data_IF_420675784074
#
_entry.id   IF_420675784074
#
_cell.length_a   1.000
_cell.length_b   1.000
_cell.length_c   1.000
_cell.angle_alpha   90.00
_cell.angle_beta   90.00
_cell.angle_gamma   90.00
#
_symmetry.space_group_name_H-M   'P 1'
#
loop_
_entity.id
_entity.type
_entity.pdbx_description
1 polymer ?
#
# COMPACT_ATOMS: atom_id res chain seq x y z
N UNK A 1 -12.84 -16.09 -80.47
CA UNK A 1 -14.24 -16.46 -79.42
C UNK A 1 -13.66 -16.91 -78.32
N UNK A 2 -13.72 -16.39 -77.26
CA UNK A 2 -13.78 -16.30 -75.88
C UNK A 2 -12.04 -16.81 -75.63
N UNK A 3 -11.65 -15.43 -74.60
CA UNK A 3 -12.21 -15.11 -72.95
C UNK A 3 -10.55 -15.56 -72.19
N UNK A 4 -9.61 -14.59 -71.72
CA UNK A 4 -9.75 -13.55 -71.03
C UNK A 4 -9.78 -14.08 -69.61
N UNK A 5 -9.44 -13.22 -68.52
CA UNK A 5 -9.37 -13.32 -67.37
C UNK A 5 -8.89 -14.28 -66.46
N UNK A 6 -7.38 -14.27 -65.82
CA UNK A 6 -6.98 -15.19 -64.50
C UNK A 6 -5.70 -14.41 -64.40
N UNK A 7 -5.63 -13.24 -63.64
CA UNK A 7 -4.74 -12.45 -63.34
C UNK A 7 -5.00 -11.20 -62.36
N UNK A 8 -6.02 -12.15 -61.63
CA UNK A 8 -6.22 -10.87 -60.47
C UNK A 8 -6.85 -11.73 -59.23
N UNK A 9 -5.72 -12.45 -58.74
CA UNK A 9 -6.45 -12.95 -56.83
C UNK A 9 -5.24 -13.45 -56.13
N UNK A 10 -3.99 -12.18 -56.19
CA UNK A 10 -3.28 -12.27 -55.47
C UNK A 10 -2.55 -10.69 -54.98
N UNK A 11 -3.21 -9.88 -54.88
CA UNK A 11 -3.59 -8.25 -54.30
C UNK A 11 -3.79 -8.14 -53.63
N UNK A 12 -5.42 -9.03 -53.19
CA UNK A 12 -6.45 -7.81 -52.08
C UNK A 12 -6.35 -8.89 -50.67
N UNK A 13 -5.23 -9.44 -50.54
CA UNK A 13 -5.44 -10.46 -49.03
C UNK A 13 -4.40 -9.09 -48.36
N UNK A 14 -3.63 -8.31 -49.13
CA UNK A 14 -2.64 -7.87 -47.73
C UNK A 14 -3.45 -6.17 -47.78
N UNK A 15 -4.45 -5.76 -48.39
CA UNK A 15 -5.27 -4.71 -47.99
C UNK A 15 -6.35 -4.67 -47.29
N UNK A 16 -7.07 -6.10 -46.69
CA UNK A 16 -7.78 -6.42 -46.38
C UNK A 16 -7.69 -6.42 -44.27
N UNK A 17 -6.52 -6.95 -44.26
CA UNK A 17 -5.90 -6.73 -42.95
C UNK A 17 -5.27 -5.33 -42.48
N UNK A 18 -4.73 -4.51 -43.28
CA UNK A 18 -4.36 -2.75 -43.14
C UNK A 18 -5.08 -2.14 -42.84
N UNK A 19 -6.51 -2.80 -43.85
CA UNK A 19 -8.39 -1.88 -42.57
C UNK A 19 -8.62 -2.31 -41.81
N UNK A 20 -8.37 -3.22 -41.39
CA UNK A 20 -8.80 -4.09 -39.96
C UNK A 20 -7.80 -3.49 -39.05
N UNK A 21 -6.89 -3.51 -38.84
CA UNK A 21 -5.48 -2.86 -38.03
C UNK A 21 -6.13 -1.48 -37.97
N UNK A 22 -6.18 -0.72 -38.98
CA UNK A 22 -6.66 1.16 -38.84
C UNK A 22 -7.67 1.34 -38.39
N UNK A 23 -8.86 -0.03 -38.25
CA UNK A 23 -10.15 0.50 -37.68
C UNK A 23 -9.68 0.06 -36.00
N UNK A 24 -9.00 -0.64 -36.04
CA UNK A 24 -8.51 -1.29 -34.64
C UNK A 24 -8.20 -0.31 -33.73
N UNK A 25 -6.69 0.55 -34.36
CA UNK A 25 -6.13 1.36 -33.59
C UNK A 25 -7.43 2.84 -33.32
N UNK A 26 -7.93 2.81 -34.08
CA UNK A 26 -8.88 4.29 -34.03
C UNK A 26 -9.87 4.26 -33.05
N UNK A 27 -10.13 2.93 -32.48
CA UNK A 27 -10.99 2.20 -31.57
C UNK A 27 -10.27 2.31 -30.27
N UNK A 28 -9.28 2.27 -30.27
CA UNK A 28 -8.11 1.82 -29.41
C UNK A 28 -8.22 3.09 -28.88
N UNK A 29 -7.75 4.55 -29.88
CA UNK A 29 -7.85 5.81 -29.06
C UNK A 29 -9.13 6.26 -28.89
N UNK A 30 -10.18 5.87 -29.18
CA UNK A 30 -11.40 6.38 -29.07
C UNK A 30 -11.74 5.86 -27.20
N UNK A 31 -11.45 4.41 -27.25
CA UNK A 31 -11.36 3.87 -25.72
C UNK A 31 -10.98 4.88 -24.79
N UNK A 32 -9.63 5.55 -25.27
CA UNK A 32 -8.45 5.67 -24.34
C UNK A 32 -8.80 7.58 -24.07
N UNK A 33 -9.83 7.96 -25.33
CA UNK A 33 -9.91 9.66 -25.26
C UNK A 33 -11.16 9.49 -24.05
N UNK A 34 -12.19 8.24 -24.33
CA UNK A 34 -13.28 8.03 -23.55
C UNK A 34 -13.16 8.22 -21.82
N UNK A 35 -12.09 7.72 -21.68
CA UNK A 35 -11.70 7.15 -20.22
C UNK A 35 -11.18 8.32 -19.63
N UNK A 36 -10.26 9.17 -20.29
CA UNK A 36 -9.58 10.62 -20.09
C UNK A 36 -10.68 11.89 -19.59
N UNK A 37 -11.57 11.71 -20.91
CA UNK A 37 -13.27 12.28 -20.33
C UNK A 37 -13.76 11.71 -19.17
N UNK A 38 -14.33 10.81 -19.25
CA UNK A 38 -15.00 10.26 -17.84
C UNK A 38 -14.11 10.65 -16.64
N UNK A 39 -12.74 10.50 -16.22
CA UNK A 39 -11.66 11.14 -15.26
C UNK A 39 -12.08 12.24 -15.14
N UNK A 40 -11.89 13.13 -16.08
CA UNK A 40 -12.03 14.65 -16.30
C UNK A 40 -13.24 15.03 -15.51
N UNK A 41 -14.37 14.68 -15.85
CA UNK A 41 -16.08 14.67 -15.71
C UNK A 41 -16.38 14.22 -14.46
N UNK A 42 -15.61 13.24 -13.64
CA UNK A 42 -15.93 12.32 -12.31
C UNK A 42 -17.04 11.16 -12.65
N UNK A 43 -17.14 10.81 -13.71
CA UNK A 43 -17.83 10.22 -14.10
C UNK A 43 -16.89 8.43 -13.88
N UNK A 44 -17.18 7.95 -12.73
CA UNK A 44 -16.42 6.87 -12.09
C UNK A 44 -16.48 5.91 -12.92
N UNK A 45 -18.45 5.35 -12.84
CA UNK A 45 -18.75 4.49 -13.35
C UNK A 45 -18.61 4.36 -14.96
N UNK A 46 -18.71 5.16 -15.99
CA UNK A 46 -18.23 4.99 -17.37
C UNK A 46 -16.59 4.48 -17.06
N UNK A 47 -15.88 4.97 -16.49
CA UNK A 47 -14.33 4.79 -16.32
C UNK A 47 -13.91 3.66 -16.12
N UNK A 48 -14.88 2.53 -14.75
CA UNK A 48 -14.73 1.46 -14.49
C UNK A 48 -15.58 0.77 -15.77
N UNK A 49 -16.55 1.31 -16.71
CA UNK A 49 -16.51 0.45 -18.08
C UNK A 49 -15.72 0.23 -19.03
N UNK A 50 -14.80 1.60 -18.91
CA UNK A 50 -13.69 1.41 -20.10
C UNK A 50 -12.23 0.74 -19.32
N UNK A 51 -12.32 0.88 -18.53
CA UNK A 51 -10.82 0.34 -17.43
C UNK A 51 -11.82 -0.59 -16.05
N UNK A 52 -11.99 -1.58 -15.97
CA UNK A 52 -12.95 -2.98 -14.96
C UNK A 52 -11.73 -2.49 -13.94
N UNK A 53 -10.64 -2.45 -13.77
CA UNK A 53 -9.70 -2.12 -12.61
C UNK A 53 -8.83 -1.05 -11.83
N UNK A 54 -10.01 -0.24 -12.99
CA UNK A 54 -9.71 1.77 -12.20
C UNK A 54 -9.97 1.58 -11.02
N UNK A 55 -10.98 1.20 -10.16
CA UNK A 55 -11.53 0.80 -8.64
C UNK A 55 -10.49 0.62 -7.79
N UNK A 56 -8.92 -0.40 -8.20
CA UNK A 56 -7.82 -0.51 -7.79
C UNK A 56 -7.12 0.78 -7.34
N UNK A 57 -6.80 1.85 -8.46
CA UNK A 57 -6.26 2.50 -8.43
C UNK A 57 -7.32 4.00 -7.02
N UNK A 58 -6.48 3.95 -6.18
CA UNK A 58 -6.58 4.89 -4.99
C UNK A 58 -6.57 6.28 -5.65
N UNK A 59 -5.89 6.28 -5.93
CA UNK A 59 -4.84 7.48 -6.38
C UNK A 59 -4.76 7.77 -8.27
N UNK A 60 -4.97 8.78 -8.84
CA UNK A 60 -4.69 9.05 -10.09
C UNK A 60 -4.43 10.00 -10.83
N UNK A 61 -3.69 10.60 -11.49
CA UNK A 61 -3.51 12.24 -11.85
C UNK A 61 -5.13 12.27 -12.91
N UNK A 62 -5.90 13.49 -12.55
CA UNK A 62 -6.55 14.06 -13.08
C UNK A 62 -6.76 14.51 -14.79
N UNK A 63 -7.44 14.80 -15.08
CA UNK A 63 -7.45 15.80 -16.62
C UNK A 63 -7.87 16.57 -17.03
N UNK A 64 -7.51 17.55 -17.50
CA UNK A 64 -8.21 18.71 -18.12
C UNK A 64 -8.18 18.51 -19.76
N UNK A 65 -7.02 17.80 -19.93
CA UNK A 65 -7.38 17.44 -21.60
C UNK A 65 -6.52 16.20 -21.61
N UNK A 66 -6.65 15.14 -22.98
CA UNK A 66 -5.65 14.75 -23.26
C UNK A 66 -5.77 14.35 -25.04
N UNK A 67 -4.58 14.37 -25.37
CA UNK A 67 -3.85 14.29 -26.83
C UNK A 67 -3.32 12.37 -26.92
N UNK A 68 -4.02 11.81 -27.66
CA UNK A 68 -3.31 10.26 -28.39
C UNK A 68 -2.48 11.13 -29.20
N UNK A 69 -1.07 10.38 -28.77
CA UNK A 69 0.34 10.41 -29.55
C UNK A 69 0.57 9.67 -30.25
N UNK A 70 -0.26 8.14 -29.93
CA UNK A 70 0.25 6.98 -30.79
C UNK A 70 -0.01 5.63 -30.11
N UNK A 71 -0.75 4.75 -31.47
CA UNK A 71 -0.89 3.32 -30.62
C UNK A 71 -0.04 2.42 -31.36
N UNK A 72 0.11 1.55 -30.75
CA UNK A 72 1.21 0.65 -30.89
C UNK A 72 0.27 -0.64 -30.74
N UNK A 73 0.30 -1.72 -32.11
CA UNK A 73 -0.33 -2.88 -31.73
C UNK A 73 0.68 -4.48 -31.84
N UNK A 74 0.98 -4.61 -29.64
CA UNK A 74 1.74 -6.11 -30.15
C UNK A 74 1.11 -7.08 -29.11
N UNK A 75 1.11 -8.05 -30.19
CA UNK A 75 0.45 -9.51 -29.82
C UNK A 75 -0.96 -9.26 -29.96
N UNK A 76 -1.68 -9.22 -29.28
CA UNK A 76 -2.72 -9.06 -28.37
C UNK A 76 -3.30 -7.71 -28.35
N UNK A 77 -2.50 -6.92 -27.68
CA UNK A 77 -2.39 -5.76 -26.61
C UNK A 77 -2.50 -4.23 -27.75
N UNK A 78 -3.33 -3.75 -27.48
CA UNK A 78 -2.85 -2.43 -28.19
C UNK A 78 -2.05 -1.12 -27.01
N UNK A 79 -0.72 -0.34 -27.06
CA UNK A 79 -0.41 0.32 -26.41
C UNK A 79 -1.09 2.16 -26.76
N UNK A 80 -1.50 2.51 -26.25
CA UNK A 80 -2.01 3.93 -26.68
C UNK A 80 -1.55 4.90 -25.61
N UNK A 81 -0.23 5.87 -26.15
CA UNK A 81 0.06 6.50 -25.81
C UNK A 81 -0.74 7.89 -25.68
N UNK A 82 -0.80 8.67 -24.50
CA UNK A 82 -1.83 10.44 -24.64
C UNK A 82 -0.78 10.69 -23.52
N UNK A 83 -0.43 11.87 -23.89
CA UNK A 83 -0.67 13.39 -22.90
C UNK A 83 -1.51 13.95 -22.62
N UNK A 84 -1.37 13.48 -21.19
CA UNK A 84 -2.53 14.15 -20.35
C UNK A 84 -1.85 15.05 -19.45
N UNK A 85 -3.10 16.06 -19.63
CA UNK A 85 -2.55 17.76 -19.24
C UNK A 85 -3.36 17.68 -18.10
N UNK A 86 -2.81 18.44 -16.57
CA UNK A 86 -3.75 18.71 -15.84
C UNK A 86 -3.49 19.53 -14.66
N UNK A 87 -4.31 20.16 -14.18
CA UNK A 87 -3.69 21.17 -13.25
C UNK A 87 -3.80 20.93 -11.70
N UNK A 88 -2.93 20.86 -10.94
CA UNK A 88 -3.07 20.54 -9.27
C UNK A 88 -3.89 21.61 -8.37
N UNK A 89 -4.28 21.70 -7.31
CA UNK A 89 -4.95 21.63 -6.29
C UNK A 89 -4.08 23.17 -6.29
N UNK A 90 -2.92 23.33 -6.49
CA UNK A 90 -2.34 25.06 -6.12
C UNK A 90 -2.80 25.81 -7.64
N UNK A 91 -3.12 25.20 -8.78
CA UNK A 91 -2.90 25.57 -10.30
C UNK A 91 -1.59 25.65 -11.09
N UNK A 92 -1.07 24.79 -10.52
CA UNK A 92 -0.04 24.36 -11.49
C UNK A 92 -0.43 23.40 -12.73
N UNK A 93 -0.05 23.59 -13.91
CA UNK A 93 -0.36 23.17 -15.03
C UNK A 93 0.78 22.08 -15.27
N UNK A 94 0.54 20.50 -15.35
CA UNK A 94 1.75 19.20 -15.88
C UNK A 94 0.86 18.98 -16.65
N UNK A 95 2.11 18.53 -17.91
CA UNK A 95 1.81 16.98 -18.63
C UNK A 95 2.54 15.85 -17.67
N UNK A 96 1.91 15.04 -18.82
CA UNK A 96 2.40 13.70 -18.66
C UNK A 96 2.36 12.85 -19.49
N UNK A 97 2.97 12.12 -20.31
CA UNK A 97 3.00 11.02 -20.99
C UNK A 97 2.02 9.56 -19.71
N UNK A 98 1.17 9.35 -20.33
CA UNK A 98 0.71 8.21 -19.89
C UNK A 98 0.17 6.88 -20.61
N UNK A 99 0.46 5.55 -20.89
CA UNK A 99 0.18 4.50 -21.43
C UNK A 99 -0.78 3.55 -21.22
N UNK A 100 -1.98 3.57 -22.22
CA UNK A 100 -2.83 2.48 -21.86
C UNK A 100 -2.78 1.64 -22.53
N UNK A 101 -2.23 0.40 -21.95
CA UNK A 101 -2.65 -0.96 -22.68
C UNK A 101 -4.57 -1.71 -22.43
N UNK A 102 -4.74 -1.78 -23.77
CA UNK A 102 -6.00 -2.33 -24.38
C UNK A 102 -5.91 -3.79 -24.81
N UNK A 103 -7.05 -4.31 -24.54
CA UNK A 103 -7.61 -5.80 -25.45
C UNK A 103 -8.78 -5.69 -26.28
N UNK A 104 -9.00 -6.21 -27.02
CA UNK A 104 -10.14 -6.33 -27.94
C UNK A 104 -10.86 -7.78 -27.00
N UNK A 105 -12.14 -7.40 -26.58
CA UNK A 105 -12.94 -8.40 -25.77
C UNK A 105 -13.86 -9.41 -26.79
N UNK A 106 -14.52 -10.12 -26.42
CA UNK A 106 -15.03 -10.77 -27.11
C UNK A 106 -16.79 -10.44 -27.79
N UNK A 107 -17.11 -9.23 -27.55
CA UNK A 107 -17.67 -8.64 -28.49
C UNK A 107 -17.24 -7.67 -29.03
N UNK A 108 -15.84 -7.35 -29.26
CA UNK A 108 -14.99 -6.49 -30.21
C UNK A 108 -15.02 -5.07 -29.73
N UNK A 109 -15.54 -4.87 -28.69
CA UNK A 109 -15.23 -3.50 -27.94
C UNK A 109 -13.84 -3.58 -27.12
N UNK A 110 -13.45 -2.51 -27.15
CA UNK A 110 -11.51 -2.40 -26.60
C UNK A 110 -11.78 -2.47 -24.76
N UNK A 111 -11.26 -2.85 -23.97
CA UNK A 111 -11.43 -2.66 -22.61
C UNK A 111 -9.75 -2.32 -22.27
N UNK A 112 -8.96 -1.02 -21.45
CA UNK A 112 -8.44 -1.24 -20.86
C UNK A 112 -7.56 -2.21 -19.75
N UNK A 113 -6.55 -2.74 -19.75
CA UNK A 113 -6.19 -3.72 -19.10
C UNK A 113 -5.52 -3.16 -17.64
N UNK A 114 -4.57 -2.12 -18.12
CA UNK A 114 -3.51 -1.97 -17.47
C UNK A 114 -2.63 -0.60 -17.69
N UNK A 115 -2.64 0.07 -16.98
CA UNK A 115 -2.24 1.81 -17.27
C UNK A 115 -0.28 1.46 -16.75
N UNK A 116 -0.11 2.64 -17.18
CA UNK A 116 1.76 3.38 -17.02
C UNK A 116 1.86 5.10 -16.40
N UNK A 117 1.94 5.08 -15.39
CA UNK A 117 2.00 6.28 -15.01
C UNK A 117 1.00 7.39 -14.85
N UNK A 118 -0.55 6.54 -14.55
CA UNK A 118 -1.65 7.38 -14.63
C UNK A 118 -1.52 7.38 -12.77
N UNK A 119 -0.79 7.53 -12.19
CA UNK A 119 -0.98 6.95 -10.81
C UNK A 119 0.88 7.14 -10.61
N UNK A 120 0.96 7.73 -9.13
CA UNK A 120 2.26 7.64 -8.59
C UNK A 120 2.25 7.41 -7.32
N UNK A 121 3.41 6.56 -6.99
CA UNK A 121 3.71 5.49 -5.97
C UNK A 121 4.97 6.02 -5.09
N UNK A 122 5.49 6.75 -5.34
CA UNK A 122 6.61 6.92 -5.12
C UNK A 122 6.48 7.45 -3.17
N UNK A 123 5.76 7.95 -3.39
CA UNK A 123 5.96 9.02 -1.62
C UNK A 123 5.65 7.47 -0.76
N UNK A 124 4.52 6.40 -1.47
CA UNK A 124 3.85 5.63 -0.53
C UNK A 124 4.59 4.55 -0.01
N UNK A 125 4.92 4.19 1.32
CA UNK A 125 5.52 2.90 2.25
C UNK A 125 5.47 1.73 1.68
N UNK A 126 4.14 1.64 1.29
CA UNK A 126 4.28 0.30 0.87
C UNK A 126 5.01 -0.21 -0.50
N UNK A 127 5.03 0.74 -1.55
CA UNK A 127 5.43 0.86 -2.52
C UNK A 127 7.29 0.89 -2.09
N UNK A 128 7.84 1.26 -1.02
CA UNK A 128 9.48 1.64 -1.10
C UNK A 128 9.43 0.00 -0.23
N UNK A 129 8.81 -0.41 0.58
CA UNK A 129 8.43 -2.00 1.25
C UNK A 129 8.65 -2.66 0.34
N UNK A 130 7.94 -2.68 -0.68
CA UNK A 130 7.80 -3.71 -2.17
C UNK A 130 8.85 -3.57 -2.99
N UNK A 131 9.25 -2.30 -3.28
CA UNK A 131 10.76 -2.52 -3.84
C UNK A 131 12.06 -3.38 -2.89
N UNK A 132 11.68 -2.55 -1.77
CA UNK A 132 12.80 -3.10 -0.45
C UNK A 132 12.83 -4.86 -0.59
N UNK A 133 11.50 -5.90 -0.28
CA UNK A 133 11.08 -6.92 -0.60
C UNK A 133 11.08 -8.18 -1.68
N UNK A 134 11.14 -7.23 -2.98
CA UNK A 134 11.20 -8.08 -4.35
C UNK A 134 10.30 -8.07 -4.29
N UNK A 135 8.88 -7.58 -3.95
CA UNK A 135 7.21 -7.73 -3.98
C UNK A 135 6.86 -6.90 -5.40
N UNK A 136 7.46 -5.60 -6.05
CA UNK A 136 7.69 -4.82 -7.07
C UNK A 136 9.23 -5.20 -7.24
N UNK A 137 9.43 -5.42 -8.80
CA UNK A 137 10.15 -5.21 -9.64
C UNK A 137 10.65 -3.87 -10.01
N UNK A 138 12.00 -3.30 -9.91
CA UNK A 138 12.42 -1.76 -10.25
C UNK A 138 12.44 -1.21 -11.93
N UNK A 139 12.11 -2.44 -12.62
CA UNK A 139 11.45 -1.96 -13.71
C UNK A 139 10.47 -2.20 -14.59
N UNK A 140 9.16 -3.04 -12.99
CA UNK A 140 7.89 -2.75 -13.19
C UNK A 140 7.27 -1.39 -13.51
N UNK A 141 6.56 -0.79 -14.66
CA UNK A 141 6.05 0.21 -14.68
C UNK A 141 4.60 0.15 -14.63
N UNK A 142 4.09 -0.60 -14.46
CA UNK A 142 2.24 -1.01 -14.92
C UNK A 142 2.10 -0.81 -13.68
N UNK A 143 0.86 -0.02 -13.56
CA UNK A 143 -0.16 0.68 -12.40
C UNK A 143 -0.52 -0.55 -11.38
N UNK A 144 -1.27 -1.65 -12.24
CA UNK A 144 -1.87 -2.75 -11.82
C UNK A 144 -0.87 -3.50 -11.03
N UNK A 145 0.50 -3.80 -11.43
CA UNK A 145 1.25 -4.89 -11.40
C UNK A 145 2.02 -3.96 -9.96
N UNK A 146 2.11 -3.09 -9.82
CA UNK A 146 2.50 -2.20 -9.29
C UNK A 146 1.88 -2.49 -7.62
N UNK A 147 0.32 -2.39 -7.99
CA UNK A 147 -0.43 -2.33 -7.10
C UNK A 147 -0.59 -3.54 -6.07
N UNK A 148 -0.28 -4.81 -7.07
CA UNK A 148 -0.04 -5.86 -6.63
C UNK A 148 0.96 -6.03 -5.84
N UNK A 149 1.78 -5.61 -6.51
CA UNK A 149 2.99 -5.90 -5.48
C UNK A 149 2.90 -5.33 -4.18
N UNK A 150 2.43 -3.82 -3.94
CA UNK A 150 2.38 -3.24 -2.76
C UNK A 150 0.96 -4.26 -2.06
N UNK A 151 -0.03 -4.72 -2.29
CA UNK A 151 -0.72 -5.30 -1.38
C UNK A 151 -0.08 -6.51 -1.19
N UNK A 152 0.87 -7.08 -1.92
CA UNK A 152 1.97 -8.60 -1.24
C UNK A 152 2.65 -7.74 0.18
N UNK A 153 3.33 -6.26 -0.42
CA UNK A 153 4.34 -5.75 0.51
C UNK A 153 3.78 -4.96 1.92
N UNK A 154 2.41 -4.44 1.59
CA UNK A 154 1.53 -4.51 2.91
C UNK A 154 1.06 -5.53 3.87
N UNK A 155 0.83 -6.74 3.30
CA UNK A 155 0.68 -8.35 3.95
C UNK A 155 2.14 -8.14 4.70
N UNK A 156 3.62 -8.33 3.91
CA UNK A 156 4.58 -8.99 4.99
C UNK A 156 4.54 -7.68 5.76
N UNK A 157 4.44 -6.12 5.47
CA UNK A 157 4.50 -5.03 6.88
C UNK A 157 4.01 -5.36 7.70
N UNK A 158 2.75 -5.84 8.07
CA UNK A 158 1.82 -6.09 8.73
C UNK A 158 2.52 -6.96 9.72
N UNK A 159 2.81 -8.41 9.57
CA UNK A 159 3.29 -9.56 10.27
C UNK A 159 4.55 -9.32 10.72
N UNK A 160 5.42 -8.47 9.60
CA UNK A 160 7.09 -8.25 10.21
C UNK A 160 6.99 -7.70 11.60
N UNK A 161 5.54 -6.83 11.47
CA UNK A 161 5.26 -5.46 12.54
C UNK A 161 4.75 -6.53 13.98
N UNK A 162 4.18 -7.40 13.56
CA UNK A 162 3.71 -8.12 14.89
C UNK A 162 4.69 -8.97 15.33
N UNK A 163 5.88 -9.56 14.65
CA UNK A 163 7.37 -10.00 14.94
C UNK A 163 7.62 -9.13 16.10
N UNK A 164 8.02 -7.67 15.32
CA UNK A 164 8.67 -6.77 16.19
C UNK A 164 7.89 -6.39 17.33
N UNK A 165 6.42 -6.40 16.99
CA UNK A 165 6.05 -5.72 18.35
C UNK A 165 6.41 -7.30 19.75
N UNK A 166 6.77 -8.20 19.34
CA UNK A 166 6.86 -8.63 20.23
C UNK A 166 8.65 -9.17 20.77
N UNK A 167 9.47 -8.17 19.17
CA UNK A 167 10.59 -8.42 20.19
C UNK A 167 11.08 -7.13 21.05
N UNK A 168 10.21 -6.58 20.88
CA UNK A 168 10.25 -5.02 21.59
C UNK A 168 9.13 -5.51 22.88
N UNK A 169 8.47 -6.35 23.32
CA UNK A 169 8.14 -6.64 24.81
C UNK A 169 9.03 -7.37 25.01
N UNK A 170 9.55 -8.19 24.61
CA UNK A 170 11.12 -9.18 25.11
C UNK A 170 11.36 -8.09 25.64
N UNK A 171 12.19 -7.10 24.98
CA UNK A 171 13.26 -6.69 24.70
C UNK A 171 13.40 -5.66 25.43
N UNK A 172 12.00 -4.64 25.66
CA UNK A 172 12.15 -3.54 26.73
C UNK A 172 10.98 -4.17 27.90
N UNK A 173 11.35 -4.06 28.91
CA UNK A 173 11.12 -4.05 29.95
C UNK A 173 10.76 -3.16 31.15
N UNK A 174 9.70 -3.93 31.83
CA UNK A 174 10.18 -2.61 33.12
C UNK A 174 10.16 -3.73 34.48
N UNK A 175 11.29 -3.04 35.49
CA UNK A 175 11.75 -3.78 36.53
C UNK A 175 11.61 -2.64 37.41
N UNK A 176 12.40 -3.51 38.87
CA UNK A 176 12.39 -2.71 40.16
C UNK A 176 11.39 -1.58 40.56
N UNK A 177 10.30 -2.00 40.35
CA UNK A 177 8.69 -1.00 40.42
C UNK A 177 7.84 -0.88 41.43
N UNK A 178 7.46 -0.22 41.82
CA UNK A 178 6.68 -0.43 43.50
C UNK A 178 5.69 1.13 43.45
N UNK A 179 4.64 0.63 43.83
CA UNK A 179 3.53 1.72 43.71
C UNK A 179 3.13 1.25 45.36
N UNK A 180 2.06 2.55 45.79
CA UNK A 180 1.24 3.24 47.00
C UNK A 180 0.11 3.71 46.68
N UNK A 181 -0.72 3.08 47.41
CA UNK A 181 -2.28 3.66 48.08
C UNK A 181 -1.84 5.03 48.33
N UNK A 182 -2.39 6.28 48.50
CA UNK A 182 -2.39 7.55 48.83
C UNK A 182 -3.45 7.80 49.51
N UNK A 183 -4.20 8.92 49.74
CA UNK A 183 -5.12 10.14 50.23
C UNK A 183 -6.51 9.71 49.34
N UNK A 184 -7.31 9.68 49.83
CA UNK A 184 -8.78 9.61 49.18
C UNK A 184 -8.60 8.48 47.65
N UNK A 185 -8.23 7.03 48.02
CA UNK A 185 -7.90 6.63 47.05
C UNK A 185 -7.43 6.50 46.06
N UNK A 186 -5.81 7.36 45.86
CA UNK A 186 -5.14 7.75 45.06
C UNK A 186 -4.24 6.67 45.13
N UNK A 187 -2.95 6.21 44.07
CA UNK A 187 -2.17 5.72 44.17
C UNK A 187 -0.99 6.25 43.46
N UNK A 188 0.18 6.29 43.83
CA UNK A 188 1.55 6.48 43.24
C UNK A 188 2.44 5.51 43.19
N UNK A 189 3.47 5.29 42.48
CA UNK A 189 4.86 4.66 42.19
C UNK A 189 5.86 5.22 40.79
N UNK A 190 6.67 4.09 41.35
CA UNK A 190 7.77 4.67 40.61
C UNK A 190 8.12 2.89 39.98
N UNK A 191 9.25 3.01 38.82
CA UNK A 191 9.49 2.17 38.16
C UNK A 191 10.82 2.15 37.26
N UNK A 192 11.59 1.16 36.42
CA UNK A 192 12.55 1.21 35.74
C UNK A 192 12.51 0.78 34.79
N UNK A 193 12.37 1.65 33.69
CA UNK A 193 12.36 0.83 31.97
C UNK A 193 13.83 0.15 31.58
N UNK A 194 13.61 -0.78 31.30
CA UNK A 194 14.91 -0.87 30.69
C UNK A 194 15.11 -1.67 29.16
N UNK A 195 15.59 -1.43 28.13
CA UNK A 195 15.72 -0.95 26.98
C UNK A 195 16.93 -1.66 26.18
N UNK A 196 16.35 -3.39 25.76
CA UNK A 196 17.32 -4.22 25.47
C UNK A 196 16.97 -4.67 24.10
N UNK A 197 15.65 -3.71 23.32
CA UNK A 197 15.70 -4.48 22.14
C UNK A 197 16.18 -4.31 21.48
N UNK A 198 17.53 -3.56 20.98
CA UNK A 198 18.09 -3.21 19.49
C UNK A 198 17.15 -1.61 19.21
N UNK A 199 16.08 -1.36 19.34
CA UNK A 199 15.76 -0.15 18.75
C UNK A 199 15.91 1.49 19.92
N UNK A 200 15.92 2.18 19.45
CA UNK A 200 15.53 3.31 20.08
C UNK A 200 14.21 3.83 20.36
N UNK A 201 13.59 3.46 21.15
CA UNK A 201 12.20 3.74 21.52
C UNK A 201 11.58 5.22 21.78
N UNK A 202 10.99 5.92 20.77
CA UNK A 202 10.40 7.50 21.47
C UNK A 202 9.03 7.20 21.90
N UNK A 203 8.96 7.91 22.42
CA UNK A 203 7.26 8.00 23.53
C UNK A 203 6.72 7.12 23.98
N UNK A 204 7.41 6.19 24.63
CA UNK A 204 7.05 5.01 24.87
C UNK A 204 6.11 5.04 26.01
N UNK A 205 5.25 4.35 26.04
CA UNK A 205 3.79 4.45 26.94
C UNK A 205 4.01 3.52 27.67
N UNK A 206 3.44 3.54 29.08
CA UNK A 206 3.11 2.66 30.08
C UNK A 206 1.50 2.58 30.30
N UNK A 207 1.11 1.12 30.91
CA UNK A 207 -0.69 1.22 31.38
C UNK A 207 -0.04 0.82 32.83
N UNK A 208 -0.55 1.13 34.08
CA UNK A 208 -0.42 0.33 34.85
C UNK A 208 -2.27 -0.05 35.13
N UNK A 209 -2.60 -1.47 35.57
CA UNK A 209 -3.29 -2.37 35.57
C UNK A 209 -3.98 -2.08 37.21
N UNK A 210 -4.45 -1.49 38.21
CA UNK A 210 -5.18 -2.27 39.62
C UNK A 210 -5.90 -2.96 39.54
N UNK A 211 -5.61 -3.94 40.42
CA UNK A 211 -6.36 -5.56 40.93
C UNK A 211 -6.75 -5.62 42.08
N UNK A 212 -7.62 -6.74 42.02
CA UNK A 212 -8.27 -6.84 43.65
C UNK A 212 -7.86 -8.15 44.13
N UNK A 213 -7.73 -8.17 44.93
CA UNK A 213 -7.14 -9.84 45.58
C UNK A 213 -6.95 -10.39 44.77
N UNK A 214 -8.14 -11.26 43.92
CA UNK A 214 -7.86 -12.14 43.34
C UNK A 214 -7.39 -12.07 41.90
N UNK A 215 -7.47 -11.22 41.16
CA UNK A 215 -6.51 -10.72 40.19
C UNK A 215 -7.45 -9.89 39.36
N UNK A 216 -8.62 -9.53 39.36
CA UNK A 216 -9.74 -9.09 38.66
C UNK A 216 -9.12 -6.91 38.51
N UNK A 217 -8.87 -6.89 37.34
CA UNK A 217 -9.18 -5.46 36.89
C UNK A 217 -10.00 -4.91 37.56
N UNK A 218 -9.95 -3.90 38.69
CA UNK A 218 -10.82 -3.08 38.75
C UNK A 218 -10.11 -1.61 38.22
N UNK A 219 -9.29 -0.92 37.66
CA UNK A 219 -8.70 0.25 36.95
C UNK A 219 -7.59 0.22 35.95
N UNK A 220 -7.49 0.79 35.48
CA UNK A 220 -6.37 1.30 35.16
C UNK A 220 -6.03 2.54 34.11
N UNK A 221 -4.77 3.12 34.54
CA UNK A 221 -4.47 4.32 34.13
C UNK A 221 -2.96 4.29 33.07
N UNK A 222 -3.26 5.01 32.69
CA UNK A 222 -2.02 5.44 31.66
C UNK A 222 -0.90 6.45 31.31
N UNK A 223 0.79 6.67 30.71
CA UNK A 223 1.07 7.33 30.89
C UNK A 223 2.30 7.59 29.86
N UNK A 224 3.05 8.59 29.76
CA UNK A 224 4.29 8.45 28.83
C UNK A 224 5.57 8.24 29.74
N UNK A 225 6.76 7.30 29.66
CA UNK A 225 7.77 7.32 30.00
C UNK A 225 8.68 8.99 29.47
N UNK A 226 9.14 9.46 30.86
CA UNK A 226 9.75 11.02 30.28
C UNK A 226 10.64 10.94 30.00
N UNK A 227 11.58 10.27 29.69
CA UNK A 227 12.67 9.95 29.12
C UNK A 227 12.53 9.65 27.84
N UNK A 228 12.64 10.04 26.83
CA UNK A 228 12.54 10.06 25.50
C UNK A 228 13.58 10.86 24.32
N UNK A 229 14.08 10.00 23.66
CA UNK A 229 13.62 8.16 22.97
C UNK A 229 13.93 7.65 24.42
N UNK A 230 13.45 6.26 24.75
CA UNK A 230 14.68 5.27 25.42
C UNK A 230 15.42 4.58 24.41
N UNK A 231 16.70 5.13 24.48
CA UNK A 231 17.76 4.62 23.53
C UNK A 231 18.09 3.08 23.73
N UNK A 232 18.25 2.32 23.23
CA UNK A 232 19.02 0.46 23.36
C UNK A 232 20.17 0.91 23.99
N UNK A 233 20.23 -0.55 25.36
CA UNK A 233 20.84 -0.60 26.42
C UNK A 233 20.85 0.22 27.51
N UNK A 234 19.58 1.22 27.59
CA UNK A 234 19.85 2.70 28.44
C UNK A 234 18.71 1.50 29.55
N UNK A 235 18.59 2.45 30.70
CA UNK A 235 17.78 1.71 31.59
C UNK A 235 17.57 3.50 32.43
N UNK A 236 15.59 3.65 32.42
CA UNK A 236 15.55 5.13 32.74
C UNK A 236 14.27 4.74 34.05
N UNK A 237 14.47 5.26 34.87
CA UNK A 237 13.29 5.48 36.08
C UNK A 237 12.14 6.48 35.23
N UNK A 238 10.83 6.15 35.91
CA UNK A 238 9.93 6.94 35.69
C UNK A 238 9.07 6.47 37.06
N UNK A 239 7.87 7.54 36.91
CA UNK A 239 6.81 7.91 38.03
C UNK A 239 5.77 8.31 37.62
N UNK A 240 4.78 7.32 38.51
CA UNK A 240 3.23 7.57 37.70
C UNK A 240 2.68 7.84 39.09
N UNK A 241 1.44 8.62 39.10
CA UNK A 241 0.08 8.94 40.05
C UNK A 241 -1.10 8.91 38.79
N UNK A 242 -2.10 8.23 39.63
CA UNK A 242 -3.82 7.95 39.81
C UNK A 242 -4.37 8.64 40.80
N UNK A 243 -5.55 9.56 40.39
CA UNK A 243 -6.31 9.88 41.63
C UNK A 243 -7.19 8.70 42.31
N UNK A 244 -7.48 7.83 41.73
CA UNK A 244 -8.39 6.55 42.20
C UNK A 244 -8.05 5.16 41.56
N UNK A 245 -7.83 4.45 42.90
CA UNK A 245 -7.48 3.06 42.18
C UNK A 245 -8.34 2.06 43.12
N UNK A 246 -9.86 2.45 43.95
CA UNK A 246 -10.42 1.84 44.51
C UNK A 246 -9.65 0.99 46.13
N UNK A 247 -10.55 -0.08 45.93
CA UNK A 247 -9.88 -1.12 46.80
C UNK A 247 -8.32 -2.33 46.27
N UNK A 248 -8.08 -1.81 45.32
CA UNK A 248 -6.92 -2.74 44.82
C UNK A 248 -5.95 -2.68 45.98
N UNK A 249 -5.41 -4.07 45.57
CA UNK A 249 -4.52 -4.73 46.43
C UNK A 249 -3.08 -5.18 45.72
N UNK A 250 -3.65 -5.35 44.12
CA UNK A 250 -2.35 -5.77 43.54
C UNK A 250 -2.11 -4.83 42.20
N UNK A 251 -1.32 -4.64 41.51
CA UNK A 251 -1.02 -4.50 40.14
C UNK A 251 -0.21 -4.69 38.97
N UNK A 252 -0.13 -4.32 37.89
CA UNK A 252 0.36 -4.47 37.23
C UNK A 252 0.84 -3.31 36.38
N UNK A 253 2.07 -3.42 35.75
CA UNK A 253 2.57 -2.47 34.23
C UNK A 253 3.07 -2.85 33.07
N UNK A 254 2.23 -2.89 31.98
CA UNK A 254 2.71 -2.77 30.75
C UNK A 254 3.13 -1.76 29.97
N UNK A 255 4.17 -2.31 28.76
CA UNK A 255 4.43 -1.06 28.16
C UNK A 255 3.63 -1.03 27.32
N UNK A 256 3.16 -0.16 25.96
CA UNK A 256 2.15 -0.03 24.98
C UNK A 256 3.15 0.54 24.08
N UNK A 257 3.41 -0.13 22.98
CA UNK A 257 4.16 0.47 21.79
C UNK A 257 3.13 0.94 20.96
N UNK A 258 3.45 2.10 20.47
CA UNK A 258 2.76 2.77 19.27
C UNK A 258 2.19 1.93 18.01
N UNK A 259 1.43 1.08 17.31
CA UNK A 259 1.61 0.50 16.47
C UNK A 259 1.87 0.75 15.28
N UNK A 260 1.96 2.68 14.71
CA UNK A 260 2.63 3.27 13.74
C UNK A 260 4.21 3.43 13.57
N UNK A 261 4.32 3.72 14.72
CA UNK A 261 5.84 3.68 15.28
C UNK A 261 6.86 1.75 14.73
N UNK A 262 5.89 1.03 15.41
CA UNK A 262 6.08 -0.55 14.54
C UNK A 262 6.43 -0.65 13.10
N UNK A 263 5.32 0.06 12.40
CA UNK A 263 5.02 -0.31 11.23
C UNK A 263 6.28 0.38 10.76
N UNK A 264 6.81 2.00 11.16
CA UNK A 264 7.72 3.01 10.68
C UNK A 264 8.74 2.16 10.26
N UNK A 265 9.20 1.48 11.64
CA UNK A 265 10.18 0.74 11.40
C UNK A 265 10.71 -0.40 10.88
N UNK A 266 9.63 -1.18 10.39
CA UNK A 266 9.53 -2.11 9.45
C UNK A 266 10.22 -1.59 8.05
N UNK A 267 9.08 -0.30 7.79
CA UNK A 267 9.23 0.02 6.34
C UNK A 267 10.32 1.13 6.04
N UNK A 268 11.27 1.61 7.22
CA UNK A 268 11.98 1.88 6.87
C UNK A 268 13.49 1.04 7.21
N UNK A 269 13.30 -0.24 7.30
CA UNK A 269 14.59 -1.67 7.04
C UNK A 269 14.86 -1.22 6.16
N UNK A 270 16.88 -1.10 6.18
CA UNK A 270 17.56 -1.11 5.39
C UNK A 270 18.03 -2.30 4.90
N UNK A 271 18.12 -3.60 5.78
CA UNK A 271 18.63 -5.42 5.84
C UNK A 271 17.55 -6.05 4.79
N UNK A 272 16.14 -5.54 3.93
CA UNK A 272 16.15 -6.29 2.75
C UNK A 272 16.83 -6.59 1.90
N UNK A 273 16.91 -7.73 1.63
CA UNK A 273 17.28 -8.66 0.58
C UNK A 273 16.87 -8.87 -1.09
N UNK A 274 15.62 -8.49 -0.81
CA UNK A 274 14.94 -8.47 -2.01
C UNK A 274 14.03 -9.80 -2.31
N UNK A 275 14.22 -10.91 -1.75
CA UNK A 275 13.89 -12.51 -1.48
C UNK A 275 12.59 -12.27 -0.80
N UNK A 276 12.48 -11.84 0.49
CA UNK A 276 11.05 -11.96 1.21
C UNK A 276 10.06 -12.35 1.04
N UNK A 277 9.72 -11.84 -0.14
CA UNK A 277 8.87 -11.60 -1.01
C UNK A 277 7.93 -13.06 -1.68
N UNK A 278 9.13 -14.01 -2.02
CA UNK A 278 8.85 -15.31 -2.73
C UNK A 278 8.87 -15.93 -1.61
N UNK A 279 10.10 -15.67 -0.11
CA UNK A 279 10.22 -16.76 0.90
C UNK A 279 8.85 -16.72 1.52
N UNK A 280 8.04 -15.73 1.53
CA UNK A 280 6.76 -15.22 2.71
C UNK A 280 5.51 -15.93 1.72
N UNK A 281 5.80 -15.75 0.59
CA UNK A 281 4.27 -16.30 -0.25
C UNK A 281 4.22 -17.76 -0.71
N UNK A 282 5.98 -18.44 -0.44
CA UNK A 282 5.89 -19.87 -1.01
C UNK A 282 5.78 -20.96 0.34
N UNK A 283 5.51 -19.79 1.53
CA UNK A 283 5.35 -20.40 3.16
C UNK A 283 4.02 -20.00 3.33
N UNK A 284 3.27 -18.88 2.71
CA UNK A 284 1.79 -19.11 3.05
C UNK A 284 1.20 -18.22 1.82
N UNK A 285 0.51 -19.42 1.00
CA UNK A 285 0.33 -19.49 0.01
C UNK A 285 -1.38 -18.95 -0.34
N UNK A 286 -1.77 -19.02 1.01
CA UNK A 286 -3.28 -18.58 1.11
C UNK A 286 -3.80 -17.26 1.19
N UNK A 287 -2.29 -16.36 1.63
CA UNK A 287 -2.18 -14.70 1.18
C UNK A 287 -2.49 -14.58 0.31
N UNK A 288 -1.48 -15.01 -0.58
CA UNK A 288 -1.33 -14.69 -2.40
C UNK A 288 -2.98 -14.61 -3.22
N UNK A 289 -3.27 -15.96 -2.59
CA UNK A 289 -4.80 -16.23 -2.97
C UNK A 289 -5.57 -15.04 -2.70
N UNK A 290 -5.74 -15.08 -0.89
CA UNK A 290 -6.70 -13.48 -0.32
C UNK A 290 -6.28 -12.59 -1.05
N UNK A 291 -5.46 -11.80 -1.83
CA UNK A 291 -4.58 -10.99 -2.33
C UNK A 291 -5.37 -10.72 -3.97
N UNK A 292 -4.90 -12.39 -4.52
CA UNK A 292 -5.58 -12.59 -5.55
C UNK A 292 -7.15 -12.17 -6.18
N UNK A 293 -7.59 -12.45 -5.00
CA UNK A 293 -9.49 -12.51 -5.34
C UNK A 293 -10.20 -11.35 -4.90
N UNK A 294 -9.57 -10.02 -4.10
CA UNK A 294 -9.32 -9.04 -3.40
C UNK A 294 -9.20 -7.99 -5.39
N UNK A 295 -8.59 -8.61 -5.95
CA UNK A 295 -7.80 -7.59 -7.13
C UNK A 295 -8.42 -7.69 -8.52
N UNK A 296 -9.44 -8.94 -8.39
CA UNK A 296 -10.00 -9.75 -9.60
C UNK A 296 -11.43 -9.40 -9.58
#
# INVERSE_FOLDING_TARGET
MRTSQLLCLASCVVLISSCSESKLKKEASATALQFFQAIRNSDEAKAAVLYPKFSNLTTYYKSDSALVKGVVHLDSLFIVTVDNHFTNGFGKKTEKAIYLLLKTNEDESMSIVNSSGLTDFASDDDYKVGLGTGCIAKEDTLDQSVLFGMAKASTIKVDQAAELLNKLHDGCTVSGWSWESGYAGSASGKGIVQNQSGFSIPRLKYKVIYKDRIGNEITSDDGYISYDPIENGSSKSFTFYTSYVGDASKASIVLDFDPDLVLDFVGQRADWTGNECAEYFDKHPEELQAIEAKMH
#
